data_IF_643103706231
#
_entry.id   IF_643103706231
#
_cell.length_a   1.000
_cell.length_b   1.000
_cell.length_c   1.000
_cell.angle_alpha   90.00
_cell.angle_beta   90.00
_cell.angle_gamma   90.00
#
_symmetry.space_group_name_H-M   'P 1'
#
loop_
_entity.id
_entity.type
_entity.pdbx_description
1 polymer ?
#
# COMPACT_ATOMS: atom_id res chain seq x y z
N UNK A 1 -33.19 67.42 1.20
CA UNK A 1 -32.07 66.98 -0.20
C UNK A 1 -31.12 67.56 0.58
N UNK A 2 -30.09 66.32 1.28
CA UNK A 2 -29.36 65.31 0.77
C UNK A 2 -28.29 65.89 0.47
N UNK A 3 -27.45 65.54 1.39
CA UNK A 3 -25.58 65.02 1.25
C UNK A 3 -25.52 63.71 2.37
N UNK A 4 -25.29 62.99 1.68
CA UNK A 4 -24.66 61.63 2.23
C UNK A 4 -23.41 61.73 3.06
N UNK A 5 -23.68 61.17 4.12
CA UNK A 5 -22.10 61.29 5.12
C UNK A 5 -21.30 59.63 4.71
N UNK A 6 -20.01 59.15 4.70
CA UNK A 6 -19.04 59.17 5.07
C UNK A 6 -18.11 58.83 5.73
N UNK A 7 -18.09 58.81 7.24
CA UNK A 7 -17.09 58.94 8.11
C UNK A 7 -17.12 57.74 8.73
N UNK A 8 -15.57 57.02 8.76
CA UNK A 8 -15.00 55.85 9.39
C UNK A 8 -15.74 55.33 10.33
N UNK A 9 -16.03 53.66 9.85
CA UNK A 9 -16.39 52.31 10.98
C UNK A 9 -14.71 51.88 10.96
N UNK A 10 -14.06 52.09 11.60
CA UNK A 10 -12.72 51.25 11.90
C UNK A 10 -13.48 50.09 12.60
N UNK A 11 -13.49 48.95 11.98
CA UNK A 11 -13.79 47.76 12.45
C UNK A 11 -13.03 46.71 11.95
N UNK A 12 -12.15 46.18 12.79
CA UNK A 12 -11.44 44.68 12.71
C UNK A 12 -11.15 44.33 11.52
N UNK A 13 -9.79 44.07 10.51
CA UNK A 13 -9.23 43.26 9.80
C UNK A 13 -8.83 41.94 10.67
N UNK A 14 -10.08 40.93 10.83
CA UNK A 14 -9.80 39.55 10.67
C UNK A 14 -8.84 38.92 9.99
N UNK A 15 -8.03 38.51 10.52
CA UNK A 15 -7.40 37.47 10.77
C UNK A 15 -7.66 36.46 9.07
N UNK A 16 -7.62 37.01 8.31
CA UNK A 16 -7.56 35.86 7.04
C UNK A 16 -6.86 34.66 7.47
N UNK A 17 -7.16 33.67 8.69
CA UNK A 17 -6.85 32.37 8.47
C UNK A 17 -7.49 31.46 7.71
N UNK A 18 -7.59 31.83 6.62
CA UNK A 18 -8.47 30.63 5.35
C UNK A 18 -7.94 29.47 5.44
N UNK A 19 -8.70 28.67 6.61
CA UNK A 19 -9.01 27.24 6.89
C UNK A 19 -8.20 26.76 5.36
N UNK A 20 -7.50 26.03 5.33
CA UNK A 20 -7.46 24.86 4.82
C UNK A 20 -8.12 23.72 5.90
N UNK A 21 -9.76 23.39 5.38
CA UNK A 21 -9.89 22.25 6.19
C UNK A 21 -9.11 21.40 5.60
N UNK A 22 -8.89 20.33 6.69
CA UNK A 22 -8.01 19.19 5.54
C UNK A 22 -9.28 18.29 5.35
N UNK A 23 -8.93 17.88 4.14
CA UNK A 23 -9.64 16.99 3.50
C UNK A 23 -9.62 15.72 4.83
N UNK A 24 -11.30 15.38 5.07
CA UNK A 24 -12.07 14.40 5.67
C UNK A 24 -10.98 12.96 5.73
N UNK A 25 -10.15 12.96 5.79
CA UNK A 25 -9.70 11.55 5.23
C UNK A 25 -9.74 10.86 7.05
N UNK A 26 -10.53 9.84 6.49
CA UNK A 26 -10.85 8.82 7.55
C UNK A 26 -10.16 8.83 8.87
N UNK A 27 -10.37 9.81 10.06
CA UNK A 27 -9.78 9.62 11.05
C UNK A 27 -9.50 8.79 12.45
N UNK A 28 -9.85 7.39 11.43
CA UNK A 28 -9.24 5.68 12.62
C UNK A 28 -7.57 5.94 12.44
N UNK A 29 -7.76 5.31 13.87
CA UNK A 29 -5.99 4.36 13.99
C UNK A 29 -5.89 3.49 12.69
N UNK A 30 -4.91 3.56 12.47
CA UNK A 30 -4.69 2.35 11.52
C UNK A 30 -3.56 1.46 12.24
N UNK A 31 -3.10 0.19 11.99
CA UNK A 31 -2.66 -0.67 11.98
C UNK A 31 -1.45 -1.00 10.78
N UNK A 32 -0.18 -1.12 10.37
CA UNK A 32 0.25 -1.96 9.80
C UNK A 32 1.11 -3.08 9.95
N UNK A 33 0.66 -4.45 9.65
CA UNK A 33 1.32 -5.47 9.90
C UNK A 33 2.39 -5.89 8.91
N UNK A 34 3.38 -5.82 9.14
CA UNK A 34 4.31 -6.23 8.32
C UNK A 34 5.40 -7.84 8.00
N UNK A 35 5.20 -8.17 6.69
CA UNK A 35 5.42 -9.34 6.86
C UNK A 35 7.30 -9.53 6.64
N UNK A 36 8.15 -9.89 7.43
CA UNK A 36 9.45 -9.37 7.16
C UNK A 36 10.17 -10.79 6.86
N UNK A 37 10.36 -11.11 6.09
CA UNK A 37 11.16 -12.53 5.21
C UNK A 37 12.20 -12.10 4.62
N UNK A 38 13.53 -12.22 4.87
CA UNK A 38 14.44 -11.99 4.29
C UNK A 38 15.45 -12.71 3.37
N UNK A 39 15.12 -12.64 2.04
CA UNK A 39 15.47 -14.06 1.18
C UNK A 39 16.94 -13.22 0.46
N UNK A 40 16.78 -11.89 0.14
CA UNK A 40 17.71 -11.22 -0.77
C UNK A 40 17.77 -10.01 -0.85
N UNK A 41 18.83 -9.26 -1.73
CA UNK A 41 18.75 -7.91 -1.41
C UNK A 41 17.40 -7.17 -1.75
N UNK A 42 16.60 -7.95 -1.99
CA UNK A 42 15.25 -6.82 -2.80
C UNK A 42 14.44 -6.24 -1.35
N UNK A 43 14.37 -7.91 -0.56
CA UNK A 43 13.77 -7.74 0.96
C UNK A 43 14.33 -6.43 1.50
N UNK A 44 15.53 -6.54 1.84
CA UNK A 44 16.57 -5.72 2.70
C UNK A 44 16.37 -4.20 1.93
N UNK A 45 16.63 -4.07 0.59
CA UNK A 45 16.04 -2.50 0.38
C UNK A 45 14.61 -2.34 0.26
N UNK A 46 13.20 -3.43 -0.20
CA UNK A 46 12.53 -2.90 0.09
C UNK A 46 12.09 -2.62 1.90
N UNK A 47 12.70 -3.11 2.55
CA UNK A 47 12.23 -2.61 3.71
C UNK A 47 13.06 -1.73 4.48
N UNK A 48 14.30 -1.46 4.08
CA UNK A 48 15.04 0.08 4.36
C UNK A 48 14.72 1.24 4.10
N UNK A 49 13.70 1.21 3.05
CA UNK A 49 13.21 1.96 2.29
C UNK A 49 11.90 2.46 3.05
N UNK A 50 10.90 1.19 3.57
CA UNK A 50 9.84 1.62 4.21
C UNK A 50 10.31 2.22 5.57
N UNK A 51 11.10 1.67 6.21
CA UNK A 51 11.72 1.70 7.70
C UNK A 51 11.66 3.60 7.61
N UNK A 52 12.61 4.18 6.29
CA UNK A 52 12.87 5.09 6.37
C UNK A 52 11.78 6.22 5.67
N UNK A 53 10.76 5.78 4.95
CA UNK A 53 9.81 6.50 4.27
C UNK A 53 8.35 6.82 4.86
N UNK A 54 7.73 5.28 4.79
CA UNK A 54 6.56 4.99 5.90
C UNK A 54 6.24 4.71 7.22
N UNK A 55 7.75 4.27 7.89
CA UNK A 55 7.93 4.39 9.13
C UNK A 55 7.92 5.91 10.01
N UNK A 56 8.97 6.38 8.83
CA UNK A 56 9.59 7.66 9.10
C UNK A 56 10.59 7.76 10.45
N UNK A 57 11.12 6.37 10.66
CA UNK A 57 12.13 6.41 11.77
C UNK A 57 13.58 7.62 11.34
N UNK A 58 13.67 7.80 10.17
CA UNK A 58 14.86 8.54 9.92
C UNK A 58 14.42 10.33 9.28
N UNK A 59 13.24 9.91 9.17
CA UNK A 59 12.55 11.12 8.03
C UNK A 59 12.68 12.39 8.57
N UNK A 60 13.10 13.24 8.10
CA UNK A 60 13.19 14.33 8.08
C UNK A 60 12.51 15.78 8.09
N UNK A 61 11.25 15.18 6.93
CA UNK A 61 10.05 15.74 6.29
C UNK A 61 8.91 15.30 6.70
N UNK A 62 8.79 14.38 6.98
CA UNK A 62 7.35 13.78 7.42
C UNK A 62 7.86 12.72 8.61
N UNK A 63 6.69 12.63 9.28
CA UNK A 63 6.33 11.82 10.71
C UNK A 63 5.46 11.33 10.48
N UNK A 64 4.82 9.58 10.00
CA UNK A 64 3.37 9.34 10.70
C UNK A 64 2.84 9.27 11.83
N UNK A 65 1.63 9.62 11.84
CA UNK A 65 0.41 9.73 12.64
C UNK A 65 -0.83 9.21 12.81
N UNK A 66 -1.41 8.39 14.14
CA UNK A 66 -2.25 7.41 14.43
C UNK A 66 -1.69 6.57 13.45
N UNK A 67 -0.80 6.00 13.06
CA UNK A 67 -0.51 4.77 12.38
C UNK A 67 0.64 3.76 13.58
N UNK A 68 0.46 2.49 14.28
CA UNK A 68 1.25 2.09 14.55
C UNK A 68 1.87 1.06 13.61
N UNK A 69 2.80 0.39 13.68
CA UNK A 69 3.70 -0.73 13.33
C UNK A 69 4.06 -1.81 13.94
N UNK A 70 3.44 -3.28 13.72
CA UNK A 70 3.80 -4.48 14.47
C UNK A 70 4.99 -4.85 12.80
N UNK A 71 5.84 -5.15 12.96
CA UNK A 71 6.85 -6.17 12.17
C UNK A 71 6.35 -7.81 12.39
N UNK A 72 6.63 -8.49 11.37
CA UNK A 72 7.03 -9.96 12.25
C UNK A 72 7.75 -10.57 11.37
N UNK A 73 9.59 -10.76 11.51
CA UNK A 73 10.61 -11.05 11.09
C UNK A 73 10.50 -12.63 11.47
N UNK A 74 10.36 -13.26 10.41
CA UNK A 74 10.75 -14.61 10.47
C UNK A 74 11.92 -14.92 9.49
N UNK A 75 12.93 -16.02 10.50
CA UNK A 75 14.01 -16.34 10.19
C UNK A 75 15.12 -15.33 11.36
N UNK A 76 16.29 -15.84 11.12
CA UNK A 76 17.13 -14.92 12.19
C UNK A 76 17.97 -13.84 11.08
N UNK A 77 18.12 -13.56 10.36
CA UNK A 77 18.03 -12.44 9.01
C UNK A 77 17.13 -11.44 9.57
N UNK A 78 17.93 -9.89 9.86
CA UNK A 78 17.20 -8.49 9.27
C UNK A 78 18.41 -7.71 9.33
N UNK A 79 18.79 -7.54 8.18
CA UNK A 79 20.09 -6.07 8.45
C UNK A 79 19.19 -5.03 8.91
N UNK A 80 18.39 -4.90 7.82
CA UNK A 80 17.73 -3.33 8.53
C UNK A 80 16.71 -3.25 9.72
N UNK A 81 16.75 -4.18 10.61
CA UNK A 81 16.23 -4.03 12.06
C UNK A 81 17.04 -3.83 12.87
N UNK A 82 18.36 -4.15 13.04
CA UNK A 82 19.44 -3.15 13.20
C UNK A 82 19.29 -1.61 14.06
N UNK A 83 18.23 -1.45 12.63
CA UNK A 83 18.03 0.36 12.89
C UNK A 83 16.78 0.87 13.87
N UNK A 84 16.16 -0.54 14.13
CA UNK A 84 14.71 -0.48 14.71
C UNK A 84 15.16 -0.72 16.18
N UNK A 85 16.36 -2.07 16.51
CA UNK A 85 16.85 -2.07 17.46
C UNK A 85 17.34 -1.33 18.38
N UNK A 86 18.20 -0.71 17.95
CA UNK A 86 19.43 0.69 18.32
C UNK A 86 18.19 1.12 19.49
N UNK A 87 17.15 1.35 18.72
CA UNK A 87 16.02 2.45 19.96
C UNK A 87 14.73 1.53 20.54
N UNK A 88 14.77 1.02 20.45
CA UNK A 88 13.80 -0.11 21.15
C UNK A 88 14.16 -1.01 22.92
N UNK A 89 13.09 -0.93 23.05
CA UNK A 89 13.47 -2.23 24.30
C UNK A 89 12.42 -3.33 24.50
N UNK A 90 13.23 -4.20 25.16
CA UNK A 90 12.29 -5.69 25.33
C UNK A 90 10.93 -5.23 25.85
N UNK A 91 9.49 -5.95 25.55
CA UNK A 91 8.38 -5.48 25.69
C UNK A 91 7.92 -6.89 26.50
N UNK A 92 7.44 -5.99 28.01
CA UNK A 92 6.76 -7.26 28.48
C UNK A 92 5.87 -7.64 28.15
N UNK A 93 5.62 -8.79 27.52
CA UNK A 93 4.47 -9.37 27.21
C UNK A 93 4.16 -10.72 27.38
N UNK A 94 2.94 -11.44 27.14
CA UNK A 94 2.54 -12.56 27.18
C UNK A 94 2.78 -13.92 26.33
N UNK A 95 4.35 -14.01 26.10
CA UNK A 95 4.54 -14.68 25.08
C UNK A 95 4.15 -16.21 25.04
N UNK A 96 3.85 -16.06 25.52
CA UNK A 96 3.08 -17.84 26.04
C UNK A 96 2.15 -17.99 25.20
N UNK A 97 1.15 -17.30 24.78
CA UNK A 97 0.15 -16.95 24.31
C UNK A 97 0.17 -16.81 22.52
N UNK A 98 1.14 -16.58 22.48
CA UNK A 98 1.13 -16.25 21.02
C UNK A 98 2.27 -17.22 19.76
N UNK A 99 1.68 -18.05 19.54
CA UNK A 99 2.92 -19.31 18.94
C UNK A 99 3.50 -18.80 18.06
N UNK A 100 4.97 -19.46 17.95
CA UNK A 100 6.11 -19.60 16.83
C UNK A 100 6.89 -18.25 17.34
N UNK A 101 6.42 -17.07 18.18
CA UNK A 101 7.12 -15.87 18.72
C UNK A 101 8.45 -16.08 19.98
N UNK A 102 9.31 -16.18 19.70
CA UNK A 102 10.30 -15.92 20.99
C UNK A 102 10.87 -14.61 21.16
N UNK A 103 10.57 -13.68 20.71
CA UNK A 103 10.90 -12.14 21.26
C UNK A 103 9.82 -11.54 20.72
N UNK A 104 9.63 -10.02 22.02
CA UNK A 104 9.23 -8.88 21.09
C UNK A 104 9.77 -7.85 21.99
N UNK A 105 10.03 -6.85 21.05
CA UNK A 105 10.63 -5.50 21.42
C UNK A 105 9.82 -4.45 20.73
N UNK A 106 9.74 -3.77 21.68
CA UNK A 106 8.85 -2.19 21.63
C UNK A 106 9.33 -1.12 21.26
N UNK A 107 9.39 -0.16 20.36
CA UNK A 107 10.31 1.08 20.30
C UNK A 107 9.25 2.52 20.99
N UNK A 108 10.00 3.81 20.89
CA UNK A 108 9.28 4.69 20.36
C UNK A 108 9.11 4.65 19.07
N UNK A 109 7.74 5.71 18.94
CA UNK A 109 6.97 5.48 17.23
C UNK A 109 6.40 4.77 17.01
N UNK A 110 5.63 3.87 18.22
CA UNK A 110 4.14 3.00 17.79
C UNK A 110 5.09 1.20 16.99
N UNK A 111 6.34 1.27 17.12
CA UNK A 111 6.92 0.31 15.94
C UNK A 111 6.80 -1.25 17.56
N UNK A 112 6.27 -2.32 17.03
CA UNK A 112 6.68 -3.52 17.48
C UNK A 112 7.28 -4.35 16.64
N UNK A 113 8.42 -5.00 16.89
CA UNK A 113 8.72 -6.23 16.33
C UNK A 113 9.09 -7.40 16.80
N UNK A 114 8.12 -8.33 16.16
CA UNK A 114 8.04 -9.72 16.61
C UNK A 114 8.62 -10.87 15.88
N UNK A 115 9.50 -11.32 16.50
CA UNK A 115 10.49 -12.68 16.19
C UNK A 115 10.32 -13.88 15.91
N UNK A 116 9.85 -14.51 15.44
CA UNK A 116 9.74 -16.13 14.72
C UNK A 116 11.04 -16.89 13.97
N UNK A 117 11.26 -17.60 14.16
CA UNK A 117 12.15 -18.60 13.81
C UNK A 117 11.47 -19.32 12.34
N UNK A 118 11.04 -20.01 12.01
CA UNK A 118 10.08 -20.46 11.19
C UNK A 118 10.02 -19.62 10.20
N UNK A 119 9.94 -19.51 8.87
CA UNK A 119 8.91 -19.11 7.79
C UNK A 119 7.87 -19.56 7.17
N UNK A 120 7.49 -20.26 8.18
CA UNK A 120 5.95 -21.69 7.82
C UNK A 120 5.08 -20.86 8.13
N UNK A 121 4.20 -21.30 7.10
CA UNK A 121 2.86 -20.05 6.67
C UNK A 121 3.61 -19.18 5.86
N UNK A 122 4.64 -18.82 5.49
CA UNK A 122 5.15 -17.01 5.34
C UNK A 122 4.07 -15.95 5.75
N UNK A 123 3.67 -15.45 4.67
CA UNK A 123 3.41 -13.59 5.38
C UNK A 123 1.86 -13.81 5.87
N UNK A 124 1.16 -14.93 5.49
CA UNK A 124 -0.58 -15.32 6.04
C UNK A 124 -0.24 -15.93 7.52
N UNK A 125 0.78 -16.32 7.52
CA UNK A 125 1.05 -16.77 9.42
C UNK A 125 1.79 -15.42 10.11
N UNK A 126 2.73 -14.77 9.29
CA UNK A 126 3.24 -13.43 10.06
C UNK A 126 1.76 -12.29 10.02
N UNK A 127 1.29 -12.79 9.52
CA UNK A 127 -0.24 -11.46 9.56
C UNK A 127 -0.91 -12.03 10.76
N UNK A 128 -1.08 -13.43 10.85
CA UNK A 128 -1.84 -14.11 11.87
C UNK A 128 -0.96 -13.83 13.24
N UNK A 129 0.29 -13.81 13.67
CA UNK A 129 1.09 -13.49 14.79
C UNK A 129 1.03 -12.38 14.91
N UNK A 130 0.50 -11.17 14.39
CA UNK A 130 0.45 -9.73 14.59
C UNK A 130 -0.94 -9.91 15.03
N UNK A 131 -1.96 -10.28 14.59
CA UNK A 131 -3.43 -10.77 15.20
C UNK A 131 -3.58 -11.25 16.07
N UNK A 132 -3.16 -12.13 16.67
CA UNK A 132 -2.90 -12.94 17.80
C UNK A 132 -2.13 -12.20 19.16
N UNK A 133 -1.40 -11.28 18.46
CA UNK A 133 -0.57 -11.02 19.49
C UNK A 133 -1.73 -9.26 19.98
N UNK A 134 -2.29 -8.68 19.26
CA UNK A 134 -2.84 -7.75 19.75
C UNK A 134 -4.28 -8.45 20.13
N UNK A 135 -4.55 -9.49 20.06
CA UNK A 135 -5.99 -9.97 20.38
C UNK A 135 -5.71 -10.38 22.00
N UNK A 136 -4.48 -10.92 21.87
CA UNK A 136 -4.15 -10.81 24.24
C UNK A 136 -4.06 -10.01 24.57
N UNK A 137 -3.55 -8.95 23.49
CA UNK A 137 -3.68 -7.59 24.68
C UNK A 137 -4.28 -6.95 24.35
N UNK A 138 -5.91 -7.35 24.22
CA UNK A 138 -6.74 -6.45 23.52
C UNK A 138 -6.91 -5.39 23.28
N UNK A 139 -5.76 -4.92 22.22
CA UNK A 139 -5.45 -3.73 21.23
C UNK A 139 -6.36 -3.65 20.03
N UNK A 140 -6.53 -5.13 19.43
CA UNK A 140 -6.66 -5.38 17.88
C UNK A 140 -8.02 -4.11 17.65
N UNK A 141 -9.58 -4.35 18.71
CA UNK A 141 -10.15 -3.03 18.36
C UNK A 141 -10.03 -2.00 18.30
N UNK A 142 -8.57 -1.34 18.38
CA UNK A 142 -8.27 -0.24 18.80
C UNK A 142 -8.08 0.59 17.07
N UNK A 143 -7.89 -0.73 16.26
CA UNK A 143 -7.59 -0.17 15.05
C UNK A 143 -8.89 0.00 14.06
N UNK A 144 -9.36 0.66 13.45
CA UNK A 144 -10.22 0.96 12.33
C UNK A 144 -9.95 0.26 11.69
N UNK A 145 -8.37 0.42 10.56
CA UNK A 145 -8.17 -0.38 9.75
C UNK A 145 -6.62 -0.79 9.98
N UNK A 146 -6.64 -2.14 9.12
CA UNK A 146 -5.41 -3.25 9.54
C UNK A 146 -5.16 -3.15 7.90
N UNK A 147 -3.33 -3.11 7.94
CA UNK A 147 -2.70 -2.88 6.64
C UNK A 147 -1.85 -4.40 6.27
N UNK A 148 -1.82 -4.98 5.56
CA UNK A 148 -1.12 -5.84 5.56
C UNK A 148 -0.30 -5.88 4.45
N UNK A 149 0.81 -6.05 4.42
CA UNK A 149 2.61 -5.84 4.04
C UNK A 149 3.70 -6.69 3.91
N UNK A 150 3.80 -7.02 2.71
CA UNK A 150 4.56 -8.69 2.53
C UNK A 150 6.60 -7.98 2.31
N UNK A 151 7.12 -8.41 2.75
CA UNK A 151 8.53 -8.04 2.32
C UNK A 151 9.21 -8.22 0.71
N UNK A 152 8.19 -8.64 -0.09
CA UNK A 152 8.55 -8.90 -1.33
C UNK A 152 7.89 -7.51 -2.12
N UNK A 153 7.13 -6.39 -1.49
CA UNK A 153 7.07 -5.22 -2.10
C UNK A 153 8.18 -3.91 -2.19
N UNK A 154 7.88 -3.24 -2.64
CA UNK A 154 8.71 -1.26 -2.44
C UNK A 154 7.61 -0.95 -2.60
N UNK A 155 7.37 0.27 -1.56
CA UNK A 155 6.62 1.66 -1.09
C UNK A 155 6.67 1.76 0.29
N UNK A 156 5.96 2.92 0.86
CA UNK A 156 4.89 3.41 -0.38
C UNK A 156 5.70 4.49 -1.10
N UNK A 157 5.35 4.87 -2.55
CA UNK A 157 5.00 5.87 -3.63
C UNK A 157 4.10 6.70 -3.06
N UNK A 158 4.47 8.08 -2.93
CA UNK A 158 3.52 9.10 -3.02
C UNK A 158 4.14 10.37 -3.75
N UNK A 159 2.98 10.48 -4.74
CA UNK A 159 3.34 11.59 -5.45
C UNK A 159 3.28 12.99 -5.03
N UNK A 160 4.02 13.44 -5.53
CA UNK A 160 4.54 15.60 -4.93
C UNK A 160 3.91 16.18 -5.01
N UNK A 161 2.21 15.88 -5.68
CA UNK A 161 1.29 16.51 -5.72
C UNK A 161 0.17 15.99 -4.79
N UNK A 162 0.13 15.37 -4.26
CA UNK A 162 -0.74 14.93 -3.03
C UNK A 162 -0.67 16.23 -2.00
N UNK A 163 -1.36 16.23 -1.45
CA UNK A 163 -1.70 17.44 -0.26
C UNK A 163 -0.86 17.65 0.88
N UNK A 164 -0.99 18.53 1.82
CA UNK A 164 0.39 18.43 2.68
C UNK A 164 -0.46 17.94 4.03
N UNK A 165 -0.18 17.28 4.51
CA UNK A 165 -0.63 16.10 5.42
C UNK A 165 -1.21 15.17 5.02
N UNK A 166 -1.35 14.52 3.86
CA UNK A 166 -2.04 13.10 3.53
C UNK A 166 -0.95 12.42 3.29
N UNK A 167 -1.37 11.17 4.13
CA UNK A 167 -0.74 10.02 4.36
C UNK A 167 -0.82 8.73 3.56
N UNK A 168 -0.35 7.85 3.26
CA UNK A 168 -0.37 7.01 2.22
C UNK A 168 -1.25 5.86 2.74
N UNK A 169 -1.48 5.66 3.84
CA UNK A 169 -2.65 4.51 4.07
C UNK A 169 -4.05 5.19 3.49
N UNK A 170 -4.40 6.17 3.62
CA UNK A 170 -5.33 6.97 2.84
C UNK A 170 -5.85 6.82 1.39
N UNK A 171 -4.73 5.91 0.76
CA UNK A 171 -5.16 5.64 -0.34
C UNK A 171 -5.70 4.17 -0.31
N UNK A 172 -5.55 3.67 0.59
CA UNK A 172 -6.85 2.42 0.79
C UNK A 172 -7.94 2.75 1.54
N UNK A 173 -7.38 3.31 2.91
CA UNK A 173 -8.45 4.03 3.68
C UNK A 173 -9.69 4.39 3.34
N UNK A 174 -9.66 5.34 2.55
CA UNK A 174 -10.51 6.44 1.86
C UNK A 174 -11.31 5.27 0.76
N UNK A 175 -11.30 4.15 0.54
CA UNK A 175 -11.78 3.30 -0.59
C UNK A 175 -12.73 1.96 0.60
N UNK A 176 -12.20 1.91 1.28
CA UNK A 176 -12.99 1.12 2.27
C UNK A 176 -14.31 1.59 2.79
N UNK A 177 -15.64 1.46 2.02
CA UNK A 177 -17.07 1.88 2.29
C UNK A 177 -17.58 1.19 1.77
N UNK A 178 -19.38 1.44 2.29
CA UNK A 178 -20.23 1.14 1.81
C UNK A 178 -19.77 -0.45 1.97
N UNK A 179 -20.28 -1.56 1.14
CA UNK A 179 -19.85 -3.07 0.84
C UNK A 179 -18.53 -3.60 0.39
N UNK A 180 -17.29 -2.70 0.33
CA UNK A 180 -16.14 -2.76 0.11
C UNK A 180 -15.11 -2.80 1.74
N UNK A 181 -14.77 -3.82 2.21
CA UNK A 181 -13.76 -4.11 3.15
C UNK A 181 -12.40 -4.90 3.09
N UNK A 182 -12.31 -4.71 1.95
CA UNK A 182 -10.71 -4.85 1.20
C UNK A 182 -10.47 -4.35 0.23
N UNK A 183 -9.21 -3.64 0.34
CA UNK A 183 -8.58 -3.01 -0.60
C UNK A 183 -7.54 -3.33 -1.02
N UNK A 184 -7.01 -4.10 -2.48
CA UNK A 184 -5.34 -4.04 -2.87
C UNK A 184 -4.46 -3.04 -3.41
N UNK A 185 -3.20 -3.23 -3.50
CA UNK A 185 -2.74 -2.69 -4.55
C UNK A 185 -3.55 -3.15 -5.80
N UNK A 186 -3.37 -4.58 -6.14
CA UNK A 186 -3.50 -5.28 -7.49
C UNK A 186 -4.09 -6.06 -7.19
N UNK A 187 -5.21 -6.48 -8.53
CA UNK A 187 -6.13 -7.46 -8.55
C UNK A 187 -6.13 -8.69 -10.02
N UNK A 188 -5.65 -9.46 -9.80
CA UNK A 188 -5.96 -10.35 -10.58
C UNK A 188 -7.88 -10.99 -11.25
N UNK A 189 -7.78 -11.35 -12.63
CA UNK A 189 -9.27 -12.22 -12.95
C UNK A 189 -8.69 -13.43 -13.28
N UNK A 190 -8.73 -14.75 -12.26
CA UNK A 190 -8.13 -15.85 -12.60
C UNK A 190 -8.82 -16.31 -13.58
N UNK A 191 -8.53 -17.41 -14.44
CA UNK A 191 -9.53 -18.51 -15.76
C UNK A 191 -10.12 -19.56 -15.10
N UNK A 192 -10.54 -20.38 -16.00
CA UNK A 192 -11.38 -21.16 -14.76
C UNK A 192 -10.34 -22.53 -14.94
N UNK A 193 -9.24 -22.55 -15.32
CA UNK A 193 -8.20 -23.47 -15.37
C UNK A 193 -7.57 -23.38 -13.92
N UNK A 194 -7.71 -22.31 -13.38
CA UNK A 194 -6.84 -21.89 -12.16
C UNK A 194 -7.57 -22.79 -10.72
N UNK A 195 -6.44 -23.14 -9.86
CA UNK A 195 -7.15 -23.59 -8.41
C UNK A 195 -8.04 -22.62 -7.59
N UNK A 196 -7.88 -21.34 -7.81
CA UNK A 196 -9.03 -20.02 -7.35
C UNK A 196 -9.73 -20.30 -8.18
N UNK A 197 -10.24 -20.74 -8.96
CA UNK A 197 -11.14 -20.38 -9.55
C UNK A 197 -11.66 -19.40 -10.40
N UNK A 198 -12.26 -19.30 -11.62
CA UNK A 198 -12.37 -17.85 -12.36
C UNK A 198 -13.03 -16.72 -11.85
N UNK A 199 -12.45 -15.58 -11.91
CA UNK A 199 -13.32 -14.58 -11.37
C UNK A 199 -11.88 -13.72 -10.59
N UNK A 200 -12.62 -12.25 -10.15
CA UNK A 200 -11.52 -11.46 -9.29
C UNK A 200 -10.56 -12.14 -8.06
N UNK A 201 -9.18 -12.20 -8.01
CA UNK A 201 -8.50 -12.34 -6.48
C UNK A 201 -7.31 -10.96 -6.58
N UNK A 202 -7.98 -10.35 -5.62
CA UNK A 202 -7.07 -9.82 -4.84
C UNK A 202 -5.63 -9.80 -4.64
N UNK A 203 -4.51 -9.73 -5.53
CA UNK A 203 -3.16 -9.96 -4.76
C UNK A 203 -2.69 -9.41 -3.17
N UNK A 204 -2.31 -10.43 -2.38
CA UNK A 204 -2.26 -9.90 -0.43
C UNK A 204 -1.02 -9.63 -0.42
N UNK A 205 -0.31 -9.10 -1.47
CA UNK A 205 0.98 -8.42 -0.84
C UNK A 205 1.17 -7.08 -0.83
N UNK A 206 0.14 -6.31 -0.33
CA UNK A 206 -0.48 -4.95 0.02
C UNK A 206 -1.72 -4.62 0.10
N UNK A 207 -2.17 -4.84 0.95
CA UNK A 207 -3.61 -4.89 1.46
C UNK A 207 -4.18 -4.17 2.47
N UNK A 208 -5.36 -3.23 2.29
CA UNK A 208 -6.09 -2.71 3.85
C UNK A 208 -7.64 -3.62 3.61
N UNK A 209 -7.64 -3.51 5.33
CA UNK A 209 -9.29 -4.01 5.66
C UNK A 209 -9.48 -3.12 6.79
N UNK A 210 -10.98 -3.08 6.95
CA UNK A 210 -11.29 -2.53 7.95
C UNK A 210 -12.19 -3.53 8.91
N UNK A 211 -12.57 -3.54 9.96
CA UNK A 211 -13.26 -3.90 11.26
C UNK A 211 -14.34 -5.45 10.85
N UNK A 212 -15.11 -4.95 9.98
CA UNK A 212 -15.85 -5.70 9.13
C UNK A 212 -15.38 -7.15 8.22
N UNK A 213 -14.47 -6.50 7.58
CA UNK A 213 -13.54 -7.35 6.42
C UNK A 213 -12.67 -7.99 7.44
N UNK A 214 -12.07 -8.04 8.23
CA UNK A 214 -11.03 -8.35 9.44
C UNK A 214 -11.63 -9.47 9.91
N UNK A 215 -12.92 -9.27 10.10
CA UNK A 215 -13.70 -10.40 11.39
C UNK A 215 -13.90 -11.51 10.49
N UNK A 216 -14.66 -11.20 8.82
CA UNK A 216 -15.19 -12.31 8.11
C UNK A 216 -13.90 -13.18 7.71
N UNK A 217 -12.41 -11.87 7.52
CA UNK A 217 -11.33 -12.80 7.04
C UNK A 217 -10.51 -14.00 7.71
N UNK A 218 -10.74 -13.56 9.36
CA UNK A 218 -10.77 -14.23 10.24
C UNK A 218 -11.10 -15.87 10.66
N UNK A 219 -12.84 -15.19 10.60
CA UNK A 219 -13.85 -16.39 10.57
C UNK A 219 -13.82 -17.46 9.33
N UNK A 220 -13.32 -16.86 8.34
CA UNK A 220 -12.80 -17.82 6.93
C UNK A 220 -11.64 -18.01 6.92
N UNK A 221 -10.91 -18.15 8.30
CA UNK A 221 -9.64 -18.63 8.78
C UNK A 221 -8.92 -18.42 7.55
N UNK A 222 -8.93 -17.40 6.61
CA UNK A 222 -7.84 -16.72 5.49
C UNK A 222 -6.01 -16.44 6.31
N UNK A 223 -6.42 -16.04 7.49
CA UNK A 223 -4.88 -16.28 7.59
C UNK A 223 -4.20 -17.56 8.99
N UNK A 224 -5.12 -18.80 8.84
CA UNK A 224 -4.58 -20.21 9.48
C UNK A 224 -3.42 -20.49 8.40
N UNK A 225 -2.26 -21.26 9.64
CA UNK A 225 -0.74 -21.35 9.22
C UNK A 225 -1.48 -22.72 8.31
N UNK A 226 -0.45 -22.63 6.99
CA UNK A 226 -0.50 -23.35 6.07
C UNK A 226 1.05 -23.80 5.82
N UNK A 227 0.76 -25.11 5.24
CA UNK A 227 2.39 -25.28 4.78
C UNK A 227 2.64 -25.36 3.47
N UNK A 228 1.78 -25.81 2.71
CA UNK A 228 1.68 -26.17 1.20
C UNK A 228 1.68 -24.80 0.59
N UNK A 229 2.14 -24.24 -0.31
CA UNK A 229 2.32 -22.93 -1.62
C UNK A 229 0.81 -23.32 -2.26
N UNK A 230 0.95 -24.18 -3.01
CA UNK A 230 0.12 -24.31 -4.23
C UNK A 230 -0.68 -25.11 -4.42
N UNK A 231 -1.36 -26.09 -3.26
CA UNK A 231 -2.06 -26.85 -3.61
C UNK A 231 -3.38 -26.27 -3.09
N UNK A 232 -4.80 -27.18 -3.43
CA UNK A 232 -6.58 -26.63 -3.61
C UNK A 232 -6.60 -25.65 -1.85
N UNK A 233 -5.98 -26.37 -0.82
CA UNK A 233 -6.06 -26.01 0.62
C UNK A 233 -4.77 -25.02 1.22
N UNK A 234 -4.02 -24.76 0.10
CA UNK A 234 -2.52 -24.17 0.62
C UNK A 234 -2.74 -22.46 0.97
N UNK A 235 -1.46 -21.90 1.06
CA UNK A 235 -1.48 -20.60 1.19
C UNK A 235 -1.75 -19.23 -0.05
N UNK A 236 -1.85 -20.13 -1.44
CA UNK A 236 -2.36 -19.08 -2.30
C UNK A 236 -4.27 -19.32 -2.69
N UNK A 237 -4.30 -20.58 -2.67
CA UNK A 237 -5.97 -20.51 -2.83
C UNK A 237 -6.68 -20.12 -1.41
N UNK A 238 -6.18 -20.62 -0.16
CA UNK A 238 -7.04 -20.38 0.75
C UNK A 238 -6.49 -18.89 1.76
N UNK A 239 -5.12 -18.55 1.36
CA UNK A 239 -4.26 -16.99 1.87
C UNK A 239 -5.50 -16.00 0.79
N UNK A 240 -4.49 -16.01 -0.49
CA UNK A 240 -4.47 -14.92 -1.09
C UNK A 240 -5.35 -14.76 -1.69
N UNK A 241 -6.16 -16.00 -2.35
CA UNK A 241 -7.32 -15.52 -3.07
C UNK A 241 -8.37 -15.82 -1.96
N UNK A 242 -8.36 -16.87 -0.76
CA UNK A 242 -9.15 -16.20 0.28
C UNK A 242 -9.70 -15.16 0.85
N UNK A 243 -9.20 -13.96 0.28
CA UNK A 243 -9.36 -12.84 0.64
C UNK A 243 -11.01 -12.34 0.08
N UNK A 244 -10.74 -12.16 -1.40
CA UNK A 244 -11.45 -11.96 -2.40
C UNK A 244 -12.65 -13.06 -2.06
N UNK A 245 -12.45 -14.52 -1.53
CA UNK A 245 -13.69 -15.07 -1.78
C UNK A 245 -13.92 -15.36 -0.70
N UNK A 246 -13.87 -14.72 0.65
CA UNK A 246 -14.24 -14.66 2.08
C UNK A 246 -15.19 -13.37 1.65
N UNK A 247 -14.79 -11.89 1.06
CA UNK A 247 -15.67 -11.35 0.90
C UNK A 247 -16.71 -11.45 -0.10
N UNK A 248 -16.99 -11.83 -1.10
CA UNK A 248 -17.55 -12.27 -2.11
C UNK A 248 -19.12 -13.43 -1.29
N UNK A 249 -18.40 -14.17 -0.41
CA UNK A 249 -19.05 -15.70 -0.05
C UNK A 249 -20.25 -14.37 0.73
N UNK A 250 -19.86 -13.72 1.87
CA UNK A 250 -20.87 -12.92 2.57
C UNK A 250 -21.48 -11.69 1.90
N UNK A 251 -21.52 -11.67 0.21
CA UNK A 251 -22.38 -10.46 -0.39
C UNK A 251 -21.27 -9.46 -0.20
N UNK A 252 -20.25 -9.08 0.01
CA UNK A 252 -19.62 -7.64 0.30
C UNK A 252 -18.93 -7.71 -1.10
N UNK A 253 -18.28 -6.64 -1.40
CA UNK A 253 -17.35 -6.47 -2.74
C UNK A 253 -16.07 -6.29 -1.95
N UNK A 254 -14.85 -5.90 -3.21
CA UNK A 254 -14.09 -5.23 -2.73
C UNK A 254 -13.40 -4.45 -4.00
N UNK A 255 -11.87 -4.08 -3.60
CA UNK A 255 -11.65 -2.88 -4.38
C UNK A 255 -10.29 -2.68 -4.74
N UNK A 256 -9.67 -2.08 -5.60
CA UNK A 256 -8.17 -1.84 -5.97
C UNK A 256 -7.31 -0.63 -6.22
N UNK A 257 -6.10 -0.93 -6.19
CA UNK A 257 -5.57 0.61 -6.25
C UNK A 257 -5.21 0.99 -8.23
N UNK A 258 -5.82 0.03 -8.96
CA UNK A 258 -5.15 -0.23 -10.37
C UNK A 258 -6.31 0.85 -10.77
N UNK A 259 -5.58 1.62 -11.77
CA UNK A 259 -6.41 3.19 -12.45
C UNK A 259 -7.36 2.43 -13.17
N UNK A 260 -7.17 1.20 -13.89
CA UNK A 260 -8.10 0.30 -15.44
C UNK A 260 -9.41 0.24 -14.44
N UNK A 261 -9.32 -0.29 -13.25
CA UNK A 261 -10.59 -0.69 -12.63
C UNK A 261 -11.16 0.37 -11.82
N UNK A 262 -10.72 1.82 -11.76
CA UNK A 262 -11.49 2.90 -11.60
C UNK A 262 -12.95 3.70 -12.34
N UNK A 263 -14.21 3.33 -11.75
CA UNK A 263 -15.17 3.63 -12.66
C UNK A 263 -15.34 5.24 -12.48
N UNK A 264 -15.52 5.82 -13.72
CA UNK A 264 -15.49 7.22 -13.67
C UNK A 264 -16.75 7.94 -12.69
N UNK A 265 -16.38 8.25 -11.98
CA UNK A 265 -17.74 9.16 -11.42
C UNK A 265 -18.25 9.94 -11.99
N UNK A 266 -19.69 9.99 -12.09
CA UNK A 266 -20.66 10.06 -13.09
C UNK A 266 -20.47 11.88 -12.12
N UNK A 267 -20.31 12.64 -13.37
CA UNK A 267 -20.17 14.11 -12.89
C UNK A 267 -21.42 14.60 -12.19
N UNK A 268 -21.57 15.06 -10.69
CA UNK A 268 -21.92 15.69 -9.93
C UNK A 268 -22.01 15.81 -8.73
N UNK A 269 -20.35 16.14 -7.92
CA UNK A 269 -20.27 16.89 -6.66
C UNK A 269 -21.09 15.99 -5.64
N UNK A 270 -20.65 15.10 -5.15
CA UNK A 270 -20.90 14.44 -4.21
C UNK A 270 -19.55 13.96 -3.74
N UNK A 271 -18.67 13.45 -2.81
CA UNK A 271 -17.86 12.54 -2.48
C UNK A 271 -18.98 11.39 -2.18
N UNK A 272 -17.86 10.39 -2.11
CA UNK A 272 -18.09 9.28 -0.78
C UNK A 272 -18.91 9.22 0.20
N UNK A 273 -20.23 10.32 0.13
CA UNK A 273 -20.67 10.32 1.48
C UNK A 273 -22.27 9.85 1.16
N UNK A 274 -22.64 8.95 2.00
CA UNK A 274 -24.17 8.87 2.41
C UNK A 274 -25.16 9.76 2.12
N UNK A 275 -26.00 9.92 2.29
CA UNK A 275 -27.50 10.19 2.03
C UNK A 275 -28.37 9.30 2.33
N UNK A 276 -29.06 9.46 4.04
CA UNK A 276 -29.49 8.63 4.22
C UNK A 276 -31.13 8.92 3.81
N UNK A 277 -31.41 8.08 3.79
CA UNK A 277 -32.92 8.20 3.03
C UNK A 277 -33.40 7.39 1.91
N UNK A 278 -32.13 7.28 0.65
CA UNK A 278 -32.66 6.88 -0.42
C UNK A 278 -32.59 5.69 -0.47
N UNK A 279 -33.34 4.60 -1.72
CA UNK A 279 -32.90 2.70 -1.31
C UNK A 279 -31.92 3.00 -1.91
N UNK A 280 -31.23 1.64 -1.95
CA UNK A 280 -29.72 1.29 -2.16
C UNK A 280 -29.64 1.25 -3.70
N UNK A 281 -29.64 2.32 -4.02
CA UNK A 281 -28.61 1.93 -5.48
C UNK A 281 -27.31 1.14 -5.79
N UNK A 282 -27.94 -0.38 -5.75
CA UNK A 282 -26.42 -1.49 -5.39
C UNK A 282 -25.33 -0.92 -6.61
N UNK A 283 -25.60 0.60 -6.72
CA UNK A 283 -24.37 0.67 -8.64
C UNK A 283 -23.86 2.09 -7.68
N UNK A 284 -23.47 2.60 -6.48
CA UNK A 284 -23.51 4.02 -6.34
C UNK A 284 -22.21 4.36 -5.37
N UNK A 285 -20.95 3.39 -5.77
CA UNK A 285 -19.53 3.59 -5.70
C UNK A 285 -18.69 3.89 -6.81
N UNK A 286 -17.94 4.78 -6.81
CA UNK A 286 -17.37 5.09 -8.06
C UNK A 286 -16.32 3.63 -8.38
N UNK A 287 -16.36 2.61 -7.82
CA UNK A 287 -15.28 1.23 -7.67
C UNK A 287 -16.37 0.36 -8.78
N UNK A 288 -15.64 -0.78 -9.71
CA UNK A 288 -16.12 -1.61 -10.29
C UNK A 288 -16.90 -2.63 -8.89
N UNK A 289 -17.50 -3.18 -9.26
CA UNK A 289 -18.60 -4.30 -8.58
C UNK A 289 -18.46 -5.40 -9.02
N UNK A 290 -17.27 -6.40 -8.13
CA UNK A 290 -16.54 -7.68 -8.41
C UNK A 290 -17.71 -8.65 -8.63
N UNK A 291 -18.85 -8.82 -7.81
CA UNK A 291 -19.93 -9.46 -7.29
C UNK A 291 -20.63 -9.69 -9.09
N UNK A 292 -20.70 -8.42 -9.89
CA UNK A 292 -21.20 -8.76 -11.48
C UNK A 292 -19.90 -9.58 -11.86
N UNK A 293 -20.51 -10.81 -12.68
CA UNK A 293 -19.50 -11.72 -13.37
C UNK A 293 -19.30 -11.42 -15.23
N UNK A 294 -19.73 -9.95 -15.23
CA UNK A 294 -19.42 -9.48 -16.34
C UNK A 294 -17.99 -8.14 -16.79
N UNK A 295 -17.37 -8.62 -15.24
CA UNK A 295 -16.24 -7.82 -15.23
C UNK A 295 -15.21 -9.23 -14.76
N UNK A 296 -15.39 -10.46 -14.81
CA UNK A 296 -14.87 -11.37 -14.60
C UNK A 296 -13.45 -12.04 -15.46
N UNK A 297 -13.30 -11.38 -16.38
CA UNK A 297 -12.32 -11.57 -17.56
C UNK A 297 -11.68 -10.06 -17.88
N UNK A 298 -11.11 -9.60 -16.41
CA UNK A 298 -10.17 -8.66 -16.39
C UNK A 298 -9.22 -8.36 -17.28
N UNK A 299 -8.23 -7.83 -17.74
CA UNK A 299 -7.05 -7.91 -18.12
C UNK A 299 -6.81 -9.52 -18.28
N UNK A 300 -8.00 -9.63 -19.63
CA UNK A 300 -7.96 -11.15 -20.49
C UNK A 300 -7.36 -12.40 -19.85
N UNK A 301 -7.63 -12.10 -17.97
CA UNK A 301 -7.55 -13.56 -17.17
C UNK A 301 -5.51 -13.16 -16.89
N UNK A 302 -4.62 -12.66 -17.39
CA UNK A 302 -3.76 -12.15 -17.51
C UNK A 302 -3.54 -11.21 -15.56
N UNK A 303 -2.28 -12.00 -15.27
CA UNK A 303 -1.86 -11.62 -13.68
C UNK A 303 -1.16 -10.06 -13.65
N UNK A 304 -1.73 -9.16 -13.64
CA UNK A 304 -0.87 -7.47 -13.94
C UNK A 304 0.45 -7.61 -13.18
N UNK A 305 1.00 -8.15 -12.05
CA UNK A 305 1.69 -8.30 -11.39
C UNK A 305 2.92 -8.79 -12.35
N UNK A 306 3.19 -8.64 -13.38
CA UNK A 306 4.75 -9.03 -14.11
C UNK A 306 4.92 -7.59 -15.16
N UNK A 307 5.87 -7.81 -15.91
CA UNK A 307 6.43 -6.58 -16.53
C UNK A 307 6.19 -6.73 -17.95
N UNK A 308 5.01 -5.88 -18.38
CA UNK A 308 4.39 -5.56 -19.51
C UNK A 308 2.68 -6.56 -19.73
N UNK A 309 2.30 -7.27 -18.48
CA UNK A 309 1.26 -8.21 -18.48
C UNK A 309 0.14 -7.21 -17.90
N UNK A 310 0.48 -6.00 -17.64
CA UNK A 310 -1.14 -4.93 -17.47
C UNK A 310 -1.58 -4.39 -18.72
N UNK A 311 -2.08 -4.93 -19.47
CA UNK A 311 -2.53 -4.65 -21.01
C UNK A 311 -1.64 -3.92 -21.94
N UNK A 312 0.03 -4.50 -21.85
CA UNK A 312 1.10 -4.41 -22.07
C UNK A 312 1.70 -3.31 -21.53
N UNK A 313 1.35 -2.67 -20.23
CA UNK A 313 2.05 -1.81 -19.43
C UNK A 313 2.53 -2.54 -18.27
N UNK A 314 3.62 -2.16 -17.69
CA UNK A 314 3.67 -2.41 -16.25
C UNK A 314 3.33 -1.44 -14.84
N UNK A 315 2.15 -1.97 -14.10
CA UNK A 315 1.63 -1.21 -13.08
C UNK A 315 2.99 -0.35 -12.17
N UNK A 316 2.93 1.01 -12.69
CA UNK A 316 3.46 2.19 -12.21
C UNK A 316 3.66 2.80 -10.59
N UNK A 317 4.44 3.09 -9.69
CA UNK A 317 4.48 3.11 -8.22
C UNK A 317 3.52 3.62 -7.58
N UNK A 318 3.44 5.05 -8.49
CA UNK A 318 2.14 5.96 -8.00
C UNK A 318 0.99 5.34 -8.24
N UNK A 319 1.01 4.83 -8.83
CA UNK A 319 -0.62 4.17 -9.27
C UNK A 319 -0.97 3.08 -8.07
N UNK A 320 -0.50 2.37 -7.53
CA UNK A 320 -0.64 0.92 -6.78
C UNK A 320 0.35 1.26 -5.32
N UNK A 321 0.75 2.29 -5.01
CA UNK A 321 1.31 3.30 -3.56
C UNK A 321 2.24 1.78 -3.58
N UNK A 322 2.13 0.20 -3.67
CA UNK A 322 3.08 -0.67 -3.39
C UNK A 322 3.53 -1.28 -4.69
N UNK A 323 4.41 -2.08 -4.81
CA UNK A 323 4.98 -2.80 -6.17
C UNK A 323 5.65 -4.19 -5.59
N UNK A 324 5.37 -4.95 -6.38
CA UNK A 324 5.93 -6.19 -6.02
C UNK A 324 7.24 -5.72 -6.78
N UNK A 325 8.06 -5.45 -6.44
CA UNK A 325 9.58 -5.49 -6.48
C UNK A 325 10.18 -6.83 -6.65
N UNK A 326 9.87 -7.90 -6.03
CA UNK A 326 10.55 -9.46 -6.16
C UNK A 326 10.34 -9.84 -7.44
N UNK A 327 9.45 -9.04 -8.19
CA UNK A 327 9.06 -9.19 -9.73
C UNK A 327 9.67 -8.75 -10.73
N UNK A 328 10.70 -7.60 -10.32
CA UNK A 328 11.15 -6.74 -11.38
C UNK A 328 10.01 -5.78 -11.44
N UNK A 329 8.54 -5.90 -11.27
CA UNK A 329 7.77 -5.27 -11.77
C UNK A 329 7.87 -3.57 -11.84
N UNK A 330 7.87 -3.03 -12.54
CA UNK A 330 7.84 -1.32 -13.16
C UNK A 330 9.42 -0.94 -12.78
N UNK A 331 10.33 -2.20 -12.54
CA UNK A 331 11.66 -1.70 -13.06
C UNK A 331 11.67 -0.88 -14.57
N UNK A 332 13.10 0.21 -14.64
CA UNK A 332 13.49 1.17 -13.70
C UNK A 332 12.86 1.81 -12.57
N UNK A 333 11.70 2.34 -12.79
CA UNK A 333 11.12 3.67 -12.00
C UNK A 333 10.95 3.37 -10.90
N UNK A 334 10.60 1.94 -10.06
CA UNK A 334 10.72 1.79 -8.73
C UNK A 334 12.09 1.82 -8.23
N UNK A 335 13.20 0.97 -8.62
CA UNK A 335 14.13 1.46 -7.86
C UNK A 335 14.39 3.38 -7.90
N UNK A 336 14.36 3.98 -9.40
CA UNK A 336 15.04 5.88 -9.50
C UNK A 336 13.95 6.18 -8.31
N UNK A 337 12.74 6.03 -8.09
CA UNK A 337 11.96 6.59 -7.17
C UNK A 337 12.41 6.50 -5.93
N UNK A 338 12.28 4.93 -5.33
CA UNK A 338 12.77 4.71 -4.30
C UNK A 338 14.47 5.24 -3.66
N UNK A 339 14.96 5.42 -4.50
CA UNK A 339 16.41 6.24 -4.24
C UNK A 339 15.92 7.95 -4.51
N UNK A 340 15.28 8.45 -5.08
CA UNK A 340 15.02 9.91 -4.67
C UNK A 340 14.22 10.41 -3.78
N UNK A 341 13.04 9.41 -3.04
CA UNK A 341 12.24 9.67 -2.04
C UNK A 341 12.99 9.61 -0.92
N UNK A 342 13.77 8.34 -0.29
CA UNK A 342 14.95 8.19 0.49
C UNK A 342 16.05 9.08 0.57
N UNK A 343 16.17 9.70 -0.14
CA UNK A 343 17.62 10.90 -0.36
C UNK A 343 16.74 12.13 0.45
N UNK A 344 15.29 12.17 -0.28
CA UNK A 344 14.55 13.66 0.39
C UNK A 344 14.14 12.79 1.70
N UNK A 345 13.76 12.05 1.86
CA UNK A 345 13.63 11.82 3.58
C UNK A 345 14.99 11.95 3.98
N UNK A 346 16.01 11.57 3.65
CA UNK A 346 16.90 12.10 4.91
C UNK A 346 17.54 13.31 5.10
N UNK A 347 17.16 14.10 4.03
CA UNK A 347 17.09 15.61 3.81
C UNK A 347 18.52 15.62 2.78
N UNK A 348 18.61 15.08 2.55
CA UNK A 348 19.76 14.74 0.98
C UNK A 348 19.11 15.41 -0.16
N UNK A 349 20.24 16.27 -1.05
CA UNK A 349 19.58 16.97 -2.33
C UNK A 349 19.63 15.67 -3.80
N UNK A 350 18.54 15.76 -4.20
CA UNK A 350 18.54 14.72 -5.30
C UNK A 350 18.50 15.51 -6.73
N UNK A 351 18.77 16.67 -6.62
CA UNK A 351 19.10 18.03 -7.40
C UNK A 351 20.44 17.80 -7.63
N UNK A 352 21.55 17.30 -7.21
CA UNK A 352 22.91 17.62 -8.16
C UNK A 352 23.04 16.27 -8.99
N UNK A 353 23.89 17.09 -9.97
CA UNK A 353 24.39 16.27 -11.58
C UNK A 353 25.68 16.62 -12.00
N UNK A 354 25.70 15.80 -13.09
CA UNK A 354 27.33 16.53 -14.05
C UNK A 354 26.04 16.63 -15.22
N UNK A 355 26.87 17.28 -16.01
CA UNK A 355 26.55 17.24 -17.51
C UNK A 355 26.41 16.53 -18.47
N UNK A 356 25.06 15.45 -18.69
CA UNK A 356 25.30 14.20 -18.99
C UNK A 356 25.18 14.44 -20.65
N UNK A 357 26.31 14.63 -21.51
CA UNK A 357 26.21 15.55 -22.97
C UNK A 357 25.49 14.59 -23.81
N UNK A 358 25.77 13.13 -24.04
CA UNK A 358 25.46 12.23 -24.51
C UNK A 358 23.83 12.06 -24.25
N UNK A 359 23.17 11.80 -23.18
CA UNK A 359 21.75 11.62 -22.97
C UNK A 359 21.08 13.20 -23.31
N UNK A 360 21.80 14.00 -23.08
CA UNK A 360 21.32 15.66 -24.04
C UNK A 360 21.07 15.49 -25.30
N UNK A 361 22.35 15.33 -25.88
CA UNK A 361 22.06 15.48 -27.65
C UNK A 361 21.24 14.13 -27.99
N UNK A 362 20.99 13.19 -27.18
CA UNK A 362 20.14 12.25 -27.72
C UNK A 362 18.68 12.90 -27.09
N UNK A 363 18.27 13.27 -26.41
CA UNK A 363 17.03 13.98 -26.20
C UNK A 363 16.49 15.33 -26.81
N UNK A 364 17.35 15.97 -27.38
CA UNK A 364 17.23 17.02 -28.34
C UNK A 364 17.02 16.96 -29.70
N UNK A 365 17.48 15.39 -29.75
CA UNK A 365 17.74 14.65 -31.40
C UNK A 365 16.60 14.73 -32.05
N UNK A 366 16.11 14.39 -33.48
CA UNK A 366 15.16 14.04 -33.91
C UNK A 366 14.65 12.14 -33.69
N UNK A 367 15.84 12.02 -33.68
CA UNK A 367 15.40 10.49 -32.75
C UNK A 367 14.96 10.04 -31.68
N UNK A 368 15.15 10.70 -31.28
CA UNK A 368 14.50 10.45 -29.58
C UNK A 368 12.77 11.17 -29.86
N UNK A 369 12.77 11.53 -30.34
CA UNK A 369 10.92 12.36 -30.87
C UNK A 369 10.71 11.41 -31.77
N UNK A 370 11.35 10.29 -32.55
CA UNK A 370 10.55 9.33 -33.71
C UNK A 370 10.51 8.14 -33.09
N UNK A 371 11.31 7.58 -32.00
CA UNK A 371 11.35 6.38 -30.84
C UNK A 371 10.42 6.74 -30.40
N UNK A 372 9.44 5.99 -30.41
CA UNK A 372 8.19 5.46 -28.64
C UNK A 372 9.15 4.44 -27.66
N UNK A 373 9.93 4.03 -28.10
CA UNK A 373 10.56 3.00 -27.18
C UNK A 373 11.47 3.43 -26.23
N UNK A 374 11.21 3.22 -25.00
CA UNK A 374 12.46 3.84 -24.09
C UNK A 374 13.39 2.80 -24.22
N UNK A 375 13.93 1.73 -24.52
CA UNK A 375 14.51 0.79 -24.99
C UNK A 375 16.17 1.33 -25.61
N UNK A 376 15.76 2.56 -26.78
CA UNK A 376 16.61 3.22 -26.87
C UNK A 376 17.25 4.24 -26.35
N UNK A 377 16.67 4.99 -25.18
CA UNK A 377 17.50 5.41 -24.18
C UNK A 377 18.56 5.02 -23.29
N UNK A 378 18.24 3.40 -23.03
CA UNK A 378 19.05 2.97 -22.21
C UNK A 378 20.36 2.69 -22.96
N UNK A 379 20.53 1.83 -24.40
CA UNK A 379 21.58 1.96 -25.36
C UNK A 379 22.70 3.18 -25.42
N UNK A 380 21.65 4.30 -25.05
CA UNK A 380 22.79 5.87 -25.33
C UNK A 380 23.34 5.17 -23.51
N UNK A 381 22.86 5.36 -22.54
CA UNK A 381 23.13 5.61 -21.16
C UNK A 381 24.31 4.34 -21.07
N UNK A 382 24.12 3.00 -21.58
CA UNK A 382 25.34 1.64 -21.92
C UNK A 382 26.86 2.51 -22.75
N UNK A 383 26.30 2.92 -23.55
CA UNK A 383 27.50 3.74 -24.02
C UNK A 383 28.32 4.39 -23.58
N UNK A 384 28.01 4.95 -22.45
CA UNK A 384 28.83 6.13 -21.71
C UNK A 384 29.58 4.71 -20.94
N UNK A 385 29.28 4.06 -20.31
CA UNK A 385 29.91 3.10 -19.59
C UNK A 385 31.05 2.25 -19.70
N UNK A 386 31.23 2.55 -20.82
CA UNK A 386 32.24 1.88 -21.73
C UNK A 386 33.29 2.65 -22.21
N UNK A 387 33.32 3.73 -21.65
CA UNK A 387 34.53 4.51 -21.93
C UNK A 387 35.33 4.57 -20.77
#
# INVERSE_FOLDING_TARGET
>A
MAIIGVALLWWSLMSVSDGYTPIRGNKGKVLVSYSYFEKDDIQTRNFDFFITTAMGVDNVLDKPHNIDFVVVQSGDACEPCKRLLQSMKAADNALSEVRQVYESVSGPGRVTLLQRKENEGMDFAAHNITLEYLLAQGRLKQYKYVILLNSSVRGPFVPSYMPEGWQWPQAYTSRLVGDVHVVSSSLVCLPEVDLGGHGPKLESWAAAVDQEGLRVLMDEGVFAIRTCKLCKDGIVVKGEYGLSAAMTKHGYTFDTLMSKYRKARATLGLLCEWKEGFLPARDGHGCVDWRDRANWNCNNNVHPSRHGTYDGLSMHPFETVFVKASWHVGGPFVDKYAEWMTAQALGNPTTRGAFDEPMYRYAVSMEAQKDPHVEQCYKVLDRDKGQ
#
